data_IF_371943319758
#
_entry.id   IF_371943319758
#
_cell.length_a   1.000
_cell.length_b   1.000
_cell.length_c   1.000
_cell.angle_alpha   90.00
_cell.angle_beta   90.00
_cell.angle_gamma   90.00
#
_symmetry.space_group_name_H-M   'P 1'
#
loop_
_entity.id
_entity.type
_entity.pdbx_description
1 polymer ?
#
# COMPACT_ATOMS: atom_id res chain seq x y z
N UNK A 1 -37.03 -10.24 -1.66
CA UNK A 1 -36.20 -9.28 -1.42
C UNK A 1 -34.50 -9.33 -0.98
N UNK A 2 -34.34 -8.20 -1.77
CA UNK A 2 -32.86 -8.22 -1.72
C UNK A 2 -31.97 -7.86 -0.41
N UNK A 3 -31.20 -8.36 0.46
CA UNK A 3 -30.96 -7.60 1.39
C UNK A 3 -30.30 -6.27 1.03
N UNK A 4 -30.30 -5.22 1.40
CA UNK A 4 -29.41 -4.26 1.62
C UNK A 4 -28.58 -4.44 2.40
N UNK A 5 -27.45 -4.56 1.55
CA UNK A 5 -25.72 -3.99 2.30
C UNK A 5 -25.81 -3.60 3.60
N UNK A 6 -25.50 -3.57 4.36
CA UNK A 6 -25.07 -1.96 5.49
C UNK A 6 -24.31 -0.95 4.84
N UNK A 7 -24.48 -0.12 4.79
CA UNK A 7 -24.16 0.91 4.38
C UNK A 7 -22.55 1.00 5.49
N UNK A 8 -21.52 0.57 4.75
CA UNK A 8 -20.13 1.15 5.23
C UNK A 8 -20.18 2.61 5.79
N UNK A 9 -19.67 2.71 6.86
CA UNK A 9 -19.41 4.25 7.51
C UNK A 9 -18.49 4.87 7.29
N UNK A 10 -18.10 5.87 6.37
CA UNK A 10 -17.00 7.19 5.86
C UNK A 10 -15.77 6.75 7.44
N UNK A 11 -14.49 5.86 7.49
CA UNK A 11 -13.69 5.90 8.21
C UNK A 11 -12.82 7.29 7.98
N UNK A 12 -12.58 8.19 8.99
CA UNK A 12 -11.97 9.32 9.36
C UNK A 12 -12.82 10.13 8.80
N UNK A 13 -13.72 10.40 8.03
CA UNK A 13 -14.73 10.35 7.18
C UNK A 13 -14.09 10.63 5.38
N UNK A 14 -13.51 9.53 5.09
CA UNK A 14 -13.12 9.03 4.00
C UNK A 14 -13.82 8.17 3.37
N UNK A 15 -14.56 7.87 2.20
CA UNK A 15 -15.17 7.48 0.87
C UNK A 15 -14.66 5.99 1.34
N UNK A 16 -15.86 5.20 1.15
CA UNK A 16 -15.09 3.90 1.02
C UNK A 16 -15.41 3.42 -0.95
N UNK A 17 -14.65 3.38 -1.63
CA UNK A 17 -14.03 3.35 -2.63
C UNK A 17 -14.24 2.03 -3.96
N UNK A 18 -14.59 0.73 -2.41
CA UNK A 18 -14.48 -0.47 -3.51
C UNK A 18 -13.12 -0.73 -3.92
N UNK A 19 -13.49 -1.41 -5.29
CA UNK A 19 -12.10 -2.13 -5.85
C UNK A 19 -11.16 -1.25 -6.84
N UNK A 20 -10.12 -1.22 -6.43
CA UNK A 20 -8.78 -0.17 -7.02
C UNK A 20 -7.64 -1.09 -7.53
N UNK A 21 -6.83 -0.95 -8.58
CA UNK A 21 -5.53 -1.13 -9.48
C UNK A 21 -4.77 0.19 -8.95
N UNK A 22 -3.68 0.01 -9.31
CA UNK A 22 -2.53 1.03 -9.69
C UNK A 22 -2.44 1.47 -10.75
N UNK A 23 -2.46 2.56 -11.16
CA UNK A 23 -2.37 3.15 -12.39
C UNK A 23 -1.11 3.09 -12.77
N UNK A 24 -0.87 2.13 -14.01
CA UNK A 24 0.52 1.53 -14.38
C UNK A 24 0.85 1.97 -15.93
N UNK A 25 2.17 2.40 -16.15
CA UNK A 25 2.26 2.90 -17.46
C UNK A 25 1.71 1.62 -18.50
N UNK A 26 1.74 0.17 -18.57
CA UNK A 26 1.38 -0.55 -18.94
C UNK A 26 0.08 -0.63 -19.77
N UNK A 27 -0.66 -0.33 -18.83
CA UNK A 27 -2.20 -0.28 -18.88
C UNK A 27 -2.79 1.14 -19.23
N UNK A 28 -1.99 2.15 -19.78
CA UNK A 28 -2.88 3.49 -20.20
C UNK A 28 -3.39 3.48 -21.55
N UNK A 29 -2.70 2.80 -22.42
CA UNK A 29 -3.65 2.66 -23.99
C UNK A 29 -4.75 2.00 -23.77
N UNK A 30 -4.92 1.03 -23.17
CA UNK A 30 -6.01 0.12 -22.73
C UNK A 30 -7.15 1.04 -21.97
N UNK A 31 -6.62 2.03 -21.32
CA UNK A 31 -7.59 2.26 -20.48
C UNK A 31 -8.14 3.74 -20.93
N UNK A 32 -7.00 4.29 -21.73
CA UNK A 32 -7.85 5.53 -22.50
C UNK A 32 -8.72 5.01 -23.78
N UNK A 33 -8.92 3.81 -24.15
CA UNK A 33 -9.33 3.49 -25.10
C UNK A 33 -11.15 2.54 -24.61
N UNK A 34 -10.95 1.99 -23.75
CA UNK A 34 -11.89 1.17 -23.37
C UNK A 34 -12.36 2.47 -21.76
N UNK A 35 -11.94 3.15 -21.55
CA UNK A 35 -12.41 3.80 -20.03
C UNK A 35 -12.11 3.12 -18.71
N UNK A 36 -11.82 3.61 -17.79
CA UNK A 36 -11.59 2.79 -16.58
C UNK A 36 -12.59 1.85 -16.19
N UNK A 37 -12.39 0.44 -16.36
CA UNK A 37 -12.91 -0.81 -15.71
C UNK A 37 -12.75 -0.88 -13.89
N UNK A 38 -12.57 -0.45 -13.40
CA UNK A 38 -12.51 -0.27 -11.82
C UNK A 38 -12.93 0.94 -11.00
N UNK A 39 -13.26 0.47 -9.82
CA UNK A 39 -13.89 1.44 -8.94
C UNK A 39 -13.62 3.01 -8.88
N UNK A 40 -11.77 2.75 -8.55
CA UNK A 40 -10.97 3.64 -8.80
C UNK A 40 -9.00 3.59 -8.63
N UNK A 41 -8.42 4.13 -9.02
CA UNK A 41 -7.18 4.40 -8.57
C UNK A 41 -6.06 4.36 -8.10
N UNK A 42 -4.99 3.98 -7.66
CA UNK A 42 -3.86 4.10 -7.06
C UNK A 42 -2.70 5.01 -7.71
N UNK A 43 -2.22 6.02 -7.66
CA UNK A 43 -1.07 6.52 -8.26
C UNK A 43 0.30 6.72 -7.20
N UNK A 44 1.22 5.98 -7.52
CA UNK A 44 2.51 6.22 -7.08
C UNK A 44 2.57 7.84 -7.12
N UNK A 45 2.98 8.90 -6.07
CA UNK A 45 2.59 10.51 -6.19
C UNK A 45 3.93 11.31 -6.73
N UNK A 46 5.04 10.27 -6.73
CA UNK A 46 6.65 10.62 -7.35
C UNK A 46 6.30 10.53 -8.71
N UNK A 47 5.96 9.40 -9.57
CA UNK A 47 5.77 9.43 -11.15
C UNK A 47 5.04 10.74 -11.69
N UNK A 48 4.28 11.59 -10.73
CA UNK A 48 3.34 12.43 -11.00
C UNK A 48 3.82 14.16 -10.27
N UNK A 49 5.03 13.95 -9.76
CA UNK A 49 5.34 15.04 -9.15
C UNK A 49 5.99 15.98 -10.44
N UNK A 50 5.76 17.19 -10.48
CA UNK A 50 6.61 18.22 -11.59
C UNK A 50 6.05 17.27 -13.01
N UNK A 51 5.55 16.40 -13.48
CA UNK A 51 5.24 15.29 -14.42
C UNK A 51 3.99 16.19 -15.57
N UNK A 52 3.98 16.58 -16.50
CA UNK A 52 3.65 17.50 -17.60
C UNK A 52 3.13 16.60 -18.80
N UNK A 53 3.99 15.25 -18.95
CA UNK A 53 3.76 14.80 -20.31
C UNK A 53 2.89 13.83 -20.33
N UNK A 54 2.72 12.26 -20.86
CA UNK A 54 2.17 11.41 -21.37
C UNK A 54 1.14 10.86 -20.02
N UNK A 55 2.09 10.27 -19.06
CA UNK A 55 1.51 9.69 -17.80
C UNK A 55 0.27 11.14 -16.71
N UNK A 56 1.14 12.62 -17.69
CA UNK A 56 0.04 13.16 -16.54
C UNK A 56 -0.95 13.47 -17.20
N UNK A 57 -1.46 13.47 -18.41
CA UNK A 57 -2.28 13.21 -19.42
C UNK A 57 -3.55 12.14 -19.40
N UNK A 58 -2.89 10.83 -19.07
CA UNK A 58 -3.73 9.64 -18.47
C UNK A 58 -4.17 10.09 -17.09
N UNK A 59 -3.33 10.44 -16.54
CA UNK A 59 -4.06 10.68 -14.76
C UNK A 59 -5.32 11.68 -15.35
N UNK A 60 -5.15 13.01 -15.89
CA UNK A 60 -6.34 13.93 -15.82
C UNK A 60 -7.45 13.41 -16.73
N UNK A 61 -7.54 12.36 -17.60
CA UNK A 61 -8.36 11.87 -17.94
C UNK A 61 -8.86 10.89 -16.77
N UNK A 62 -8.35 10.05 -16.27
CA UNK A 62 -8.87 9.10 -15.41
C UNK A 62 -9.33 9.94 -14.18
N UNK A 63 -9.01 10.61 -13.80
CA UNK A 63 -9.62 11.12 -12.61
C UNK A 63 -10.73 12.39 -12.82
N UNK A 64 -11.05 12.48 -14.21
CA UNK A 64 -12.36 12.88 -14.50
C UNK A 64 -13.22 11.78 -14.19
N UNK A 65 -13.30 11.03 -14.49
CA UNK A 65 -13.76 9.61 -14.58
C UNK A 65 -14.17 8.92 -12.85
N UNK A 66 -13.10 8.85 -12.09
CA UNK A 66 -13.03 7.96 -11.27
C UNK A 66 -12.39 8.36 -9.87
N UNK A 67 -12.48 7.83 -8.81
CA UNK A 67 -11.67 8.37 -8.14
C UNK A 67 -10.02 8.22 -7.88
N UNK A 68 -9.25 9.07 -7.34
CA UNK A 68 -7.77 8.58 -7.73
C UNK A 68 -7.20 8.35 -5.76
N UNK A 69 -6.32 7.88 -5.19
CA UNK A 69 -5.92 8.02 -4.32
C UNK A 69 -4.13 8.48 -5.11
N UNK A 70 -3.35 9.25 -3.73
CA UNK A 70 -1.72 8.86 -3.88
C UNK A 70 -1.69 8.03 -2.69
N UNK A 71 -0.37 7.34 -3.35
CA UNK A 71 0.35 6.84 -2.39
C UNK A 71 1.72 7.43 -2.66
N UNK A 72 2.79 7.36 -1.85
CA UNK A 72 4.21 7.64 -1.56
C UNK A 72 5.00 6.72 -0.91
N UNK A 73 5.93 6.61 -1.64
CA UNK A 73 7.07 6.06 -1.14
C UNK A 73 8.54 6.97 -0.67
N UNK A 74 8.61 8.44 -0.30
CA UNK A 74 9.43 9.21 -0.27
C UNK A 74 9.61 10.10 1.26
N UNK A 75 8.12 9.74 1.57
CA UNK A 75 8.09 10.62 3.00
C UNK A 75 8.94 10.44 4.33
N UNK A 76 9.65 8.97 3.89
CA UNK A 76 11.09 8.62 4.99
C UNK A 76 10.01 8.84 6.28
N UNK A 77 8.69 8.83 6.77
CA UNK A 77 8.32 9.18 8.19
C UNK A 77 9.34 8.90 9.47
N UNK A 78 9.59 7.65 9.42
CA UNK A 78 11.08 6.99 10.00
C UNK A 78 12.03 7.78 10.14
N UNK A 79 12.45 8.61 9.43
CA UNK A 79 13.82 8.72 9.35
C UNK A 79 14.22 9.88 10.65
N UNK A 80 15.40 9.47 10.82
CA UNK A 80 16.30 10.65 11.62
C UNK A 80 16.49 12.16 11.17
N UNK A 81 16.79 12.21 9.61
CA UNK A 81 16.41 13.38 8.93
C UNK A 81 15.52 14.32 9.59
N UNK A 82 15.31 15.66 9.52
CA UNK A 82 14.32 16.45 8.75
C UNK A 82 13.22 16.37 7.79
N UNK A 83 11.82 16.41 7.91
CA UNK A 83 10.62 16.32 7.49
C UNK A 83 11.51 17.02 5.81
N UNK A 84 11.17 16.75 4.53
CA UNK A 84 11.28 17.04 3.33
C UNK A 84 10.72 17.90 3.19
N UNK A 85 10.46 19.33 3.44
CA UNK A 85 9.24 20.66 3.00
C UNK A 85 9.20 20.97 1.83
N UNK A 86 10.56 20.63 1.05
CA UNK A 86 10.43 20.37 -0.41
C UNK A 86 9.87 19.46 -1.11
N UNK A 87 9.95 18.45 -0.85
CA UNK A 87 8.82 17.22 -1.01
C UNK A 87 7.67 16.88 -0.70
N UNK A 88 7.05 17.52 0.68
CA UNK A 88 5.58 18.15 1.12
C UNK A 88 4.92 18.91 0.41
N UNK A 89 5.79 20.57 -0.29
CA UNK A 89 5.18 21.06 -0.62
C UNK A 89 4.84 20.84 -2.41
N UNK A 90 5.66 19.95 -2.74
CA UNK A 90 5.30 18.92 -4.26
C UNK A 90 4.21 17.97 -3.91
N UNK A 91 4.23 17.35 -3.18
CA UNK A 91 2.72 16.53 -2.74
C UNK A 91 1.56 17.19 -2.69
N UNK A 92 1.77 18.21 -1.98
CA UNK A 92 0.39 19.59 -1.54
C UNK A 92 -0.32 19.68 -2.43
N UNK A 93 0.49 20.38 -3.67
CA UNK A 93 0.71 20.44 -4.73
C UNK A 93 0.08 19.98 -5.98
N UNK A 94 0.26 18.60 -5.99
CA UNK A 94 -0.01 17.34 -6.96
C UNK A 94 -1.39 17.07 -6.11
N UNK A 95 -1.68 17.29 -4.77
CA UNK A 95 -3.05 16.83 -4.17
C UNK A 95 -4.04 17.83 -4.55
N UNK A 96 -3.51 19.31 -4.61
CA UNK A 96 -4.41 20.39 -4.66
C UNK A 96 -4.68 20.10 -5.95
N UNK A 97 -3.98 20.09 -7.13
CA UNK A 97 -4.75 19.34 -8.57
C UNK A 97 -5.70 18.57 -8.92
N UNK A 98 -5.40 17.27 -8.74
CA UNK A 98 -5.77 16.03 -8.82
C UNK A 98 -6.99 15.72 -7.61
N UNK A 99 -7.06 16.16 -6.47
CA UNK A 99 -8.49 16.15 -5.19
C UNK A 99 -7.89 14.83 -4.94
N UNK A 100 -6.99 14.02 -4.31
CA UNK A 100 -7.39 12.69 -4.05
C UNK A 100 -7.98 12.33 -3.01
N UNK A 101 -8.62 11.36 -3.15
CA UNK A 101 -9.66 10.72 -1.68
C UNK A 101 -8.99 10.83 -0.68
N UNK A 102 -7.28 9.68 -0.33
CA UNK A 102 -6.51 10.56 0.77
C UNK A 102 -4.99 10.68 -0.07
N UNK A 103 -4.53 10.48 0.93
CA UNK A 103 -2.93 10.51 0.72
C UNK A 103 -2.01 9.45 1.77
N UNK A 104 -1.69 8.57 1.16
CA UNK A 104 -1.13 7.60 2.00
C UNK A 104 0.88 7.64 1.94
N UNK A 105 1.31 6.59 2.79
CA UNK A 105 3.12 6.35 2.42
C UNK A 105 3.32 5.63 3.65
N UNK A 106 4.51 4.96 3.55
CA UNK A 106 5.06 3.55 4.20
C UNK A 106 5.15 4.35 5.88
N UNK A 107 5.09 3.29 6.86
CA UNK A 107 5.88 3.54 7.82
C UNK A 107 7.06 2.91 7.47
N UNK A 108 8.32 3.81 7.38
CA UNK A 108 9.48 3.62 6.80
C UNK A 108 10.39 4.17 7.06
N UNK A 109 11.98 4.41 7.10
CA UNK A 109 12.48 5.36 6.64
C UNK A 109 13.54 4.74 5.13
N UNK A 110 13.81 5.91 4.20
CA UNK A 110 14.54 5.50 3.20
C UNK A 110 15.75 6.12 2.92
N UNK A 111 16.17 6.93 4.01
CA UNK A 111 17.82 7.08 4.07
C UNK A 111 17.32 7.93 5.21
N UNK A 112 18.90 8.08 5.40
CA UNK A 112 19.30 9.07 6.79
C UNK A 112 20.54 9.85 6.41
N UNK A 113 20.70 10.89 7.44
CA UNK A 113 22.16 11.61 6.92
C UNK A 113 22.34 11.58 5.79
N UNK A 114 21.47 12.41 4.70
CA UNK A 114 21.40 12.38 3.44
C UNK A 114 21.78 11.31 2.40
N UNK A 115 21.84 10.49 2.98
CA UNK A 115 21.61 9.20 2.06
C UNK A 115 20.71 8.62 1.87
N UNK A 116 20.35 8.27 0.75
CA UNK A 116 19.13 7.45 0.42
C UNK A 116 19.35 5.88 0.03
N UNK A 117 18.96 4.92 0.54
CA UNK A 117 18.83 3.65 0.52
C UNK A 117 18.56 3.04 -0.52
N UNK A 118 16.90 4.01 -1.28
CA UNK A 118 16.17 3.54 -2.37
C UNK A 118 15.81 2.40 -1.68
N UNK A 119 15.66 2.03 -0.51
CA UNK A 119 14.42 0.95 -0.27
C UNK A 119 13.87 1.04 0.97
N UNK A 120 12.78 0.73 1.45
CA UNK A 120 11.91 0.61 2.13
C UNK A 120 11.98 0.18 3.88
N UNK A 121 13.01 0.87 4.81
CA UNK A 121 13.81 0.07 6.01
C UNK A 121 12.79 0.27 6.88
N UNK A 122 12.82 -0.99 7.81
CA UNK A 122 11.91 -0.70 8.91
C UNK A 122 12.01 -0.25 10.29
N UNK A 123 11.48 0.10 11.08
CA UNK A 123 11.97 1.11 12.73
C UNK A 123 11.89 -0.10 13.97
N UNK A 124 12.88 0.42 14.44
CA UNK A 124 12.87 -0.20 16.23
C UNK A 124 11.15 -0.20 16.29
N UNK A 125 10.67 -0.68 17.09
CA UNK A 125 8.71 -0.58 17.55
C UNK A 125 9.17 -0.80 18.82
N UNK A 126 9.95 0.70 19.17
CA UNK A 126 9.82 1.28 21.28
C UNK A 126 9.33 2.42 20.90
N UNK A 127 9.04 2.57 22.55
CA UNK A 127 8.42 4.07 22.44
C UNK A 127 9.62 5.59 22.15
N UNK A 128 10.64 5.63 22.21
CA UNK A 128 11.17 6.27 21.56
C UNK A 128 11.01 6.72 20.21
N UNK A 129 10.99 5.47 19.14
CA UNK A 129 10.53 5.52 17.86
C UNK A 129 9.20 5.87 17.45
N UNK A 130 8.27 5.33 18.55
CA UNK A 130 6.94 5.90 18.38
C UNK A 130 6.44 7.66 19.01
N UNK A 131 7.00 8.00 19.47
CA UNK A 131 7.46 9.72 20.05
C UNK A 131 7.58 10.29 18.39
N UNK A 132 8.41 9.92 18.66
CA UNK A 132 9.52 10.39 17.02
C UNK A 132 8.31 10.48 15.50
N UNK A 133 8.00 9.31 15.59
CA UNK A 133 6.74 8.99 14.49
C UNK A 133 5.68 9.93 14.41
N UNK A 134 5.07 9.96 15.70
CA UNK A 134 3.74 10.47 15.87
C UNK A 134 4.18 11.63 16.02
N UNK A 135 5.22 12.51 16.33
CA UNK A 135 5.58 13.83 15.67
C UNK A 135 5.50 14.12 14.56
N UNK A 136 6.03 13.30 13.83
CA UNK A 136 6.23 14.13 12.87
C UNK A 136 4.97 13.58 11.44
N UNK A 137 3.83 12.43 12.26
CA UNK A 137 2.60 12.40 11.33
C UNK A 137 2.09 13.62 11.65
N UNK A 138 1.73 14.39 12.87
CA UNK A 138 1.39 15.37 13.02
C UNK A 138 1.59 16.80 12.53
N UNK A 139 3.20 16.82 12.40
CA UNK A 139 3.49 17.96 11.36
C UNK A 139 3.00 17.97 9.88
N UNK A 140 2.88 16.67 9.62
CA UNK A 140 2.44 16.00 8.31
C UNK A 140 1.21 16.16 8.27
N UNK A 141 0.44 16.46 8.84
CA UNK A 141 -0.96 16.16 8.93
C UNK A 141 -1.29 17.65 9.09
N UNK A 142 -0.62 18.18 9.51
CA UNK A 142 -1.18 20.08 9.65
C UNK A 142 -0.17 20.21 8.58
N UNK A 143 0.48 20.24 7.86
CA UNK A 143 0.92 20.63 6.67
C UNK A 143 0.25 20.41 5.37
N UNK A 144 -0.52 19.14 5.03
CA UNK A 144 -1.17 19.16 4.42
C UNK A 144 -2.60 19.26 4.40
N UNK A 145 -3.22 19.42 5.84
CA UNK A 145 -4.73 19.80 6.47
C UNK A 145 -5.30 18.72 6.32
N UNK A 146 -5.19 17.35 5.94
CA UNK A 146 -5.56 16.15 6.22
C UNK A 146 -5.08 14.62 6.66
N UNK A 147 -5.99 13.70 7.03
CA UNK A 147 -5.20 12.82 7.75
C UNK A 147 -4.07 12.07 6.89
N UNK A 148 -3.09 11.99 7.39
CA UNK A 148 -2.17 10.14 6.37
C UNK A 148 -2.70 9.16 6.70
N UNK A 149 -2.13 8.50 5.92
CA UNK A 149 -2.55 7.16 5.78
C UNK A 149 -1.56 6.41 5.86
N UNK A 150 -1.09 5.73 6.72
CA UNK A 150 0.41 5.14 6.88
C UNK A 150 0.09 3.53 6.39
N UNK A 151 1.14 2.77 5.93
CA UNK A 151 1.02 1.73 5.60
C UNK A 151 2.18 1.03 6.31
N UNK A 152 1.93 -0.34 6.73
CA UNK A 152 2.99 -1.42 7.27
C UNK A 152 3.81 -2.38 5.87
N UNK A 153 5.10 -1.95 6.15
CA UNK A 153 6.28 -2.07 4.87
C UNK A 153 6.15 -3.88 5.58
N UNK A 154 6.87 -4.74 4.62
CA UNK A 154 7.20 -5.72 4.93
C UNK A 154 8.57 -5.82 5.57
N UNK A 155 8.99 -6.78 6.18
CA UNK A 155 9.94 -7.11 7.23
C UNK A 155 10.84 -8.05 6.89
N UNK A 156 12.52 -7.78 6.97
CA UNK A 156 13.50 -9.03 6.47
C UNK A 156 14.43 -9.09 7.86
N UNK A 157 14.19 -8.11 9.28
CA UNK A 157 15.29 -7.66 9.85
C UNK A 157 14.06 -7.06 11.28
N UNK A 158 14.49 -7.58 12.15
CA UNK A 158 13.41 -7.15 13.64
C UNK A 158 15.28 -6.44 14.54
N UNK A 159 14.73 -5.22 15.26
CA UNK A 159 15.65 -4.51 15.94
C UNK A 159 15.54 -5.42 17.23
N UNK A 160 16.63 -5.91 17.87
CA UNK A 160 16.65 -6.31 19.43
C UNK A 160 16.51 -5.37 20.45
N UNK A 161 16.23 -3.80 19.94
CA UNK A 161 15.81 -2.91 20.69
C UNK A 161 14.07 -2.46 21.13
N UNK A 162 13.48 -3.87 20.03
CA UNK A 162 12.19 -3.87 19.87
C UNK A 162 11.37 -3.76 21.30
N UNK A 163 10.43 -3.35 21.67
CA UNK A 163 9.66 -3.90 22.93
C UNK A 163 8.30 -3.48 22.65
N UNK A 164 7.75 -3.42 21.60
CA UNK A 164 6.28 -4.05 21.45
C UNK A 164 5.86 -4.04 19.95
N UNK A 165 5.33 -5.20 19.54
CA UNK A 165 4.83 -5.57 18.56
C UNK A 165 4.41 -4.83 17.69
N UNK A 166 4.32 -4.79 16.42
CA UNK A 166 3.83 -3.79 15.13
C UNK A 166 2.52 -3.21 15.01
N UNK A 167 1.67 -4.32 15.20
CA UNK A 167 -0.17 -3.84 15.82
C UNK A 167 0.02 -3.09 16.92
N UNK A 168 0.44 -2.82 17.45
CA UNK A 168 0.94 -2.25 19.02
C UNK A 168 1.04 -0.94 18.68
N UNK A 169 2.12 -0.92 18.31
CA UNK A 169 3.01 0.75 17.50
C UNK A 169 1.87 0.81 16.64
N UNK A 170 1.59 0.24 15.52
CA UNK A 170 0.19 0.80 14.60
C UNK A 170 -0.81 1.62 15.78
N UNK A 171 -1.31 0.49 16.01
CA UNK A 171 -2.30 0.80 17.09
C UNK A 171 -2.67 2.47 18.14
N UNK A 172 -1.70 2.66 18.41
CA UNK A 172 -1.17 3.32 19.48
C UNK A 172 -1.01 4.88 18.24
N UNK A 173 0.00 4.59 17.60
CA UNK A 173 0.51 6.10 16.40
C UNK A 173 -0.85 6.35 16.30
N UNK A 174 -1.76 5.37 15.83
CA UNK A 174 -3.40 5.97 15.25
C UNK A 174 -4.00 6.71 16.16
N UNK A 175 -4.19 6.12 17.57
CA UNK A 175 -4.95 6.93 18.49
C UNK A 175 -4.26 7.85 18.82
N UNK A 176 -2.91 8.18 18.96
CA UNK A 176 -2.44 9.52 19.09
C UNK A 176 -2.17 10.03 18.27
N UNK A 177 -1.95 9.87 16.87
CA UNK A 177 -2.13 10.95 15.97
C UNK A 177 -3.26 11.24 15.14
N UNK A 178 -4.07 10.75 15.14
CA UNK A 178 -5.56 10.41 14.32
C UNK A 178 -5.62 10.25 12.81
N UNK A 179 -4.02 9.42 12.58
CA UNK A 179 -4.00 8.76 11.24
C UNK A 179 -4.66 7.92 10.94
N UNK A 180 -5.01 7.56 9.53
CA UNK A 180 -5.39 6.20 8.84
C UNK A 180 -4.33 4.97 8.65
N UNK A 181 -4.58 4.11 8.58
CA UNK A 181 -4.09 2.95 8.22
C UNK A 181 -4.18 2.35 6.73
N UNK A 182 -3.19 2.00 6.12
CA UNK A 182 -3.60 0.93 4.95
C UNK A 182 -2.93 0.02 5.32
N UNK A 183 -3.72 -0.68 5.57
CA UNK A 183 -3.00 -2.55 5.63
C UNK A 183 -2.61 -3.16 4.28
N UNK A 184 -1.41 -3.34 4.61
CA UNK A 184 -0.96 -4.47 3.22
C UNK A 184 -0.83 -5.82 3.89
N UNK A 185 -1.84 -7.00 3.07
CA UNK A 185 -2.31 -8.12 3.50
C UNK A 185 -1.15 -8.82 2.86
N UNK A 186 -0.64 -8.56 1.76
CA UNK A 186 0.83 -9.16 1.39
C UNK A 186 1.63 -9.19 2.40
N UNK A 187 2.17 -7.88 2.81
CA UNK A 187 3.49 -7.12 3.47
C UNK A 187 3.41 -8.16 4.92
N UNK A 188 1.93 -8.52 5.48
CA UNK A 188 1.65 -9.44 6.73
C UNK A 188 1.99 -10.59 6.42
N UNK A 189 1.24 -11.46 5.33
CA UNK A 189 2.10 -12.65 5.05
C UNK A 189 3.24 -13.02 4.85
N UNK A 190 4.06 -12.09 4.01
CA UNK A 190 5.39 -11.86 4.10
C UNK A 190 6.04 -11.83 5.06
N UNK A 191 5.86 -10.97 5.62
CA UNK A 191 6.66 -10.50 7.71
C UNK A 191 6.51 -12.06 8.39
N UNK A 192 4.90 -12.55 7.93
CA UNK A 192 4.16 -13.61 9.21
C UNK A 192 5.67 -14.33 8.97
N UNK A 193 5.94 -15.22 7.54
CA UNK A 193 6.27 -16.12 7.30
C UNK A 193 7.77 -16.26 7.54
N UNK A 194 8.39 -14.59 7.38
CA UNK A 194 10.08 -14.75 7.83
C UNK A 194 10.33 -14.79 9.23
N UNK A 195 9.49 -14.12 9.95
CA UNK A 195 9.53 -13.72 11.50
C UNK A 195 8.89 -15.05 12.43
N UNK A 196 7.82 -15.93 11.50
CA UNK A 196 7.64 -17.19 12.02
C UNK A 196 6.16 -16.56 13.21
N UNK A 197 5.60 -15.39 12.61
CA UNK A 197 4.48 -15.37 13.61
C UNK A 197 3.20 -15.63 13.38
N UNK A 198 2.16 -15.91 13.58
CA UNK A 198 0.68 -15.76 13.06
C UNK A 198 0.34 -14.68 12.52
N UNK A 199 -0.11 -14.68 11.14
CA UNK A 199 -0.56 -13.30 10.64
C UNK A 199 -2.46 -13.08 10.61
N UNK A 200 -3.19 -14.22 11.03
CA UNK A 200 -4.35 -13.81 11.52
C UNK A 200 -4.11 -13.25 12.31
N UNK A 201 -3.47 -13.71 13.62
CA UNK A 201 -3.75 -13.15 14.79
C UNK A 201 -2.64 -11.55 15.01
N UNK A 202 -1.73 -10.81 14.07
CA UNK A 202 -1.85 -9.67 13.44
C UNK A 202 -2.99 -8.84 13.42
N UNK A 203 -3.47 -9.21 12.38
CA UNK A 203 -4.87 -9.02 11.68
C UNK A 203 -5.57 -8.69 12.91
N UNK A 204 -5.86 -9.34 13.54
CA UNK A 204 -7.27 -9.27 14.75
C UNK A 204 -6.73 -7.91 15.91
N UNK A 205 -5.30 -8.15 16.13
CA UNK A 205 -5.01 -7.24 17.06
C UNK A 205 -4.79 -5.63 16.73
N UNK A 206 -5.27 -5.57 15.01
CA UNK A 206 -4.78 -4.58 14.90
C UNK A 206 -6.03 -3.05 14.78
N UNK A 207 -5.92 -1.77 14.95
CA UNK A 207 -7.29 -1.35 15.28
C UNK A 207 -8.40 -0.87 14.50
N UNK A 208 -9.54 -1.67 13.92
CA UNK A 208 -9.74 -2.15 12.69
C UNK A 208 -10.57 -0.72 12.81
N UNK A 209 -11.01 0.04 13.46
CA UNK A 209 -11.56 1.54 12.97
C UNK A 209 -10.75 2.83 12.42
N UNK A 210 -9.45 2.59 12.33
CA UNK A 210 -8.27 3.65 11.80
C UNK A 210 -7.95 2.68 10.44
N UNK A 211 -8.40 1.79 9.55
CA UNK A 211 -7.87 0.77 8.69
C UNK A 211 -8.77 1.46 7.77
N UNK A 212 -8.39 2.40 6.57
CA UNK A 212 -8.73 2.43 5.50
C UNK A 212 -9.13 2.46 4.66
N UNK A 213 -7.92 1.76 3.84
CA UNK A 213 -7.44 0.92 2.74
C UNK A 213 -6.93 -0.62 2.57
N UNK A 214 -6.73 -1.65 1.84
CA UNK A 214 -6.24 -2.46 1.99
C UNK A 214 -5.76 -2.60 0.73
N UNK A 215 -4.42 -2.90 0.70
CA UNK A 215 -3.63 -3.68 -0.70
C UNK A 215 -3.23 -5.25 -0.73
N UNK A 216 -3.46 -5.79 -1.81
CA UNK A 216 -3.51 -7.03 -2.13
C UNK A 216 -2.24 -7.41 -3.31
N UNK A 217 -1.40 -8.45 -2.83
CA UNK A 217 -0.61 -8.34 -3.85
C UNK A 217 0.09 -10.20 -3.67
N UNK A 218 0.85 -10.39 -4.84
CA UNK A 218 1.74 -11.74 -4.70
C UNK A 218 3.29 -11.39 -4.77
N UNK A 219 3.75 -12.46 -3.42
CA UNK A 219 5.23 -12.28 -3.10
C UNK A 219 5.78 -13.11 -4.35
N UNK A 220 7.38 -13.24 -4.13
CA UNK A 220 8.11 -14.23 -4.67
C UNK A 220 8.21 -15.13 -3.68
N UNK A 221 8.56 -16.62 -3.74
CA UNK A 221 8.27 -17.36 -3.02
C UNK A 221 9.78 -17.90 -3.16
N UNK A 222 10.85 -17.52 -2.86
CA UNK A 222 12.24 -18.29 -2.50
C UNK A 222 12.55 -19.79 -1.25
N UNK A 223 11.56 -19.92 -0.92
CA UNK A 223 11.31 -21.55 -0.17
C UNK A 223 11.44 -20.98 1.41
N UNK A 224 12.90 -20.65 1.76
CA UNK A 224 13.00 -20.42 3.35
C UNK A 224 12.52 -19.12 3.67
N UNK A 225 12.40 -17.81 2.44
CA UNK A 225 11.90 -16.60 2.65
C UNK A 225 11.07 -16.16 1.68
N UNK A 226 10.21 -15.58 2.24
CA UNK A 226 9.06 -14.53 0.95
C UNK A 226 9.86 -13.09 0.69
N UNK A 227 9.70 -12.85 -0.47
CA UNK A 227 10.26 -11.39 -0.96
C UNK A 227 9.27 -10.94 -1.24
N UNK A 228 8.71 -9.32 -0.65
CA UNK A 228 8.09 -8.24 -1.23
C UNK A 228 7.74 -7.78 -2.64
N UNK A 229 7.66 -8.84 -3.33
CA UNK A 229 7.67 -8.76 -4.66
C UNK A 229 7.04 -7.55 -6.26
N UNK A 230 5.24 -7.69 -5.69
CA UNK A 230 4.07 -7.83 -5.79
C UNK A 230 4.29 -7.98 -7.61
N UNK A 231 4.84 -8.85 -8.24
CA UNK A 231 5.10 -9.69 -9.60
C UNK A 231 4.31 -10.72 -9.62
N UNK A 232 3.44 -11.39 -9.10
CA UNK A 232 2.90 -12.24 -8.99
C UNK A 232 0.99 -12.47 -8.18
N UNK A 233 0.53 -13.57 -9.43
CA UNK A 233 -1.00 -13.39 -8.74
C UNK A 233 -0.95 -13.85 -7.08
N UNK A 234 -2.18 -12.91 -6.80
CA UNK A 234 -2.22 -13.31 -4.91
C UNK A 234 -2.29 -14.51 -4.64
N UNK A 235 -1.76 -15.12 -3.66
CA UNK A 235 -2.15 -16.58 -3.41
C UNK A 235 -3.11 -16.76 -2.22
N UNK A 236 -3.30 -18.15 -2.05
CA UNK A 236 -4.64 -17.96 -1.53
C UNK A 236 -4.56 -17.96 -0.09
N UNK A 237 -3.12 -17.71 0.54
CA UNK A 237 -2.93 -17.60 1.94
C UNK A 237 -3.40 -15.86 1.93
N UNK A 238 -3.26 -14.88 1.14
CA UNK A 238 -3.01 -13.68 1.13
C UNK A 238 -4.68 -13.31 0.58
N UNK A 239 -5.23 -13.96 0.06
CA UNK A 239 -6.70 -13.82 0.22
C UNK A 239 -7.64 -14.21 1.27
N UNK A 240 -7.60 -15.63 1.73
CA UNK A 240 -7.90 -15.37 3.57
C UNK A 240 -7.92 -14.57 4.57
N UNK A 241 -6.56 -13.95 4.34
CA UNK A 241 -6.13 -13.32 5.25
C UNK A 241 -7.22 -11.86 4.92
N UNK A 242 -7.05 -11.35 3.51
CA UNK A 242 -8.10 -10.62 3.16
C UNK A 242 -9.33 -10.37 3.62
N UNK A 243 -9.85 -11.50 2.99
CA UNK A 243 -11.54 -11.86 3.56
C UNK A 243 -11.95 -11.88 5.16
N UNK A 244 -10.63 -11.95 5.80
CA UNK A 244 -10.69 -11.84 7.37
C UNK A 244 -10.12 -10.41 8.14
N UNK A 245 -9.78 -9.28 7.39
CA UNK A 245 -9.43 -8.14 7.24
C UNK A 245 -10.66 -7.08 6.97
N UNK A 246 -11.48 -7.88 5.71
CA UNK A 246 -12.70 -7.48 5.22
C UNK A 246 -13.86 -7.93 6.39
N UNK A 247 -14.05 -8.61 7.40
CA UNK A 247 -14.79 -9.21 7.96
C UNK A 247 -14.72 -8.06 9.15
N UNK A 248 -13.40 -7.86 9.79
CA UNK A 248 -12.90 -7.07 10.90
C UNK A 248 -13.04 -5.44 10.71
N UNK A 249 -13.21 -5.11 9.84
CA UNK A 249 -13.57 -3.62 9.16
C UNK A 249 -14.58 -3.77 8.96
N UNK A 250 -15.55 -4.55 8.70
CA UNK A 250 -16.53 -4.16 8.25
C UNK A 250 -16.91 -3.93 6.91
N UNK A 251 -16.02 -3.92 5.94
CA UNK A 251 -15.52 -3.04 4.55
C UNK A 251 -14.82 -1.85 4.01
N UNK A 252 -13.63 -2.09 3.38
CA UNK A 252 -13.05 -1.09 3.11
C UNK A 252 -12.37 -1.46 2.04
N UNK A 253 -11.60 -0.22 1.37
CA UNK A 253 -11.66 0.12 -0.24
C UNK A 253 -10.36 -1.21 -0.25
N UNK A 254 -10.09 -1.64 -1.36
CA UNK A 254 -8.60 -2.04 -1.26
C UNK A 254 -8.57 -2.72 -2.83
N UNK A 255 -7.21 -2.49 -2.95
CA UNK A 255 -6.47 -2.42 -4.34
C UNK A 255 -5.71 -3.61 -4.40
N UNK A 256 -5.61 -4.33 -5.65
CA UNK A 256 -4.45 -4.84 -6.12
C UNK A 256 -3.24 -4.30 -6.52
N UNK A 257 -2.41 -4.60 -6.22
CA UNK A 257 -1.06 -3.83 -6.47
C UNK A 257 -0.49 -4.58 -6.99
N UNK A 258 0.20 -4.53 -8.35
CA UNK A 258 1.15 -4.93 -9.11
C UNK A 258 2.34 -4.15 -9.72
N UNK A 259 3.37 -4.14 -9.56
CA UNK A 259 4.44 -3.78 -9.77
C UNK A 259 5.82 -3.80 -11.02
N UNK A 260 5.85 -5.05 -10.61
CA UNK A 260 7.06 -6.03 -11.66
C UNK A 260 5.98 -6.71 -12.54
N UNK A 261 6.26 -7.65 -13.72
CA UNK A 261 5.47 -8.61 -14.69
C UNK A 261 4.39 -7.79 -14.55
N UNK A 262 3.93 -6.66 -14.74
CA UNK A 262 2.86 -6.43 -14.81
C UNK A 262 2.28 -7.16 -16.13
N UNK A 263 0.85 -7.49 -15.77
CA UNK A 263 0.09 -8.28 -16.70
C UNK A 263 -0.89 -7.29 -17.54
N UNK A 264 -1.41 -8.09 -18.76
CA UNK A 264 -2.38 -7.79 -19.32
C UNK A 264 -3.42 -6.62 -18.38
N UNK A 265 -4.04 -5.78 -18.87
CA UNK A 265 -5.09 -4.85 -18.15
C UNK A 265 -6.34 -6.10 -17.96
N UNK A 266 -6.90 -6.84 -18.83
CA UNK A 266 -7.79 -7.73 -18.91
C UNK A 266 -7.42 -8.86 -17.48
N UNK A 267 -5.90 -9.52 -17.50
CA UNK A 267 -5.90 -10.38 -16.26
C UNK A 267 -6.01 -9.99 -15.21
N UNK A 268 -5.01 -8.67 -14.97
CA UNK A 268 -5.19 -7.58 -13.90
C UNK A 268 -6.68 -7.54 -13.46
N UNK A 269 -7.56 -7.52 -14.46
CA UNK A 269 -9.28 -7.10 -13.41
C UNK A 269 -9.41 -8.40 -13.56
N UNK A 270 -9.33 -9.69 -14.11
CA UNK A 270 -9.81 -10.95 -13.11
C UNK A 270 -8.89 -11.43 -11.92
N UNK A 271 -8.03 -11.19 -11.74
CA UNK A 271 -7.51 -11.25 -10.72
C UNK A 271 -7.96 -10.78 -9.70
N UNK A 272 -8.20 -8.74 -9.73
CA UNK A 272 -9.10 -8.10 -9.39
C UNK A 272 -10.32 -8.90 -8.79
N UNK A 273 -11.00 -9.57 -9.63
CA UNK A 273 -12.09 -9.93 -9.36
C UNK A 273 -12.21 -11.33 -8.40
N UNK A 274 -11.67 -11.61 -7.98
CA UNK A 274 -11.20 -12.74 -7.07
C UNK A 274 -11.28 -12.29 -5.55
N UNK A 275 -11.12 -11.03 -5.53
CA UNK A 275 -11.67 -10.36 -4.16
C UNK A 275 -13.06 -10.35 -3.78
N UNK A 276 -13.83 -10.79 -4.83
CA UNK A 276 -15.38 -10.62 -4.50
C UNK A 276 -15.94 -11.68 -4.13
N UNK A 277 -15.19 -13.21 -4.61
CA UNK A 277 -14.88 -14.19 -4.31
C UNK A 277 -14.26 -14.77 -2.83
N UNK A 278 -13.51 -14.23 -2.31
CA UNK A 278 -12.59 -13.93 -0.96
C UNK A 278 -13.55 -13.51 0.08
N UNK A 279 -14.53 -12.34 -0.31
CA UNK A 279 -15.16 -11.96 0.27
C UNK A 279 -16.58 -12.96 0.82
N UNK A 280 -17.07 -13.86 0.31
CA UNK A 280 -17.76 -15.01 -0.07
C UNK A 280 -17.45 -16.27 0.58
N UNK A 281 -15.46 -16.06 1.35
CA UNK A 281 -15.12 -17.25 1.91
C UNK A 281 -15.11 -18.78 0.37
N UNK A 282 -14.55 -18.17 -0.83
CA UNK A 282 -15.16 -19.32 -1.72
C UNK A 282 -13.36 -20.08 -1.88
N UNK A 283 -12.39 -19.64 -1.14
CA UNK A 283 -11.02 -19.50 -1.58
C UNK A 283 -11.27 -21.23 -0.48
N UNK A 284 -11.12 -22.21 -0.93
CA UNK A 284 -10.95 -23.35 -0.70
C UNK A 284 -9.48 -23.74 0.27
N UNK A 285 -9.42 -24.50 0.87
CA UNK A 285 -7.83 -24.95 1.71
C UNK A 285 -6.74 -25.29 0.65
N UNK A 286 -5.84 -24.76 0.50
CA UNK A 286 -4.66 -25.35 -0.74
C UNK A 286 -4.17 -26.37 -1.50
N UNK A 287 -4.77 -26.43 -2.11
CA UNK A 287 -3.79 -27.71 -3.02
C UNK A 287 -2.11 -27.31 -3.44
N UNK A 288 -1.41 -27.55 -2.49
CA UNK A 288 0.42 -27.88 -2.90
C UNK A 288 0.87 -26.83 -3.62
N UNK A 289 1.37 -26.03 -3.82
CA UNK A 289 1.90 -25.04 -4.87
C UNK A 289 3.07 -25.81 -5.83
N UNK A 290 2.26 -25.77 -6.70
CA UNK A 290 3.40 -26.17 -8.19
C UNK A 290 4.76 -25.15 -8.21
N UNK A 291 5.79 -25.87 -7.64
CA UNK A 291 7.07 -25.33 -7.76
C UNK A 291 7.62 -24.79 -9.23
N UNK A 292 7.33 -23.47 -9.16
CA UNK A 292 7.65 -23.01 -10.19
C UNK A 292 9.16 -22.99 -10.10
N UNK A 293 10.12 -23.44 -10.69
CA UNK A 293 11.71 -23.24 -11.06
C UNK A 293 12.05 -21.65 -11.35
N UNK A 294 12.98 -21.27 -10.28
CA UNK A 294 13.06 -20.04 -9.86
C UNK A 294 14.33 -19.91 -10.57
N UNK A 295 14.18 -19.00 -11.61
CA UNK A 295 15.00 -18.23 -12.41
C UNK A 295 14.33 -16.77 -12.32
N UNK A 296 15.30 -16.29 -11.01
CA UNK A 296 15.05 -14.88 -10.23
C UNK A 296 16.01 -14.50 -10.89
N UNK A 297 15.83 -13.38 -11.81
CA UNK A 297 16.64 -11.55 -11.58
C UNK A 297 15.97 -10.80 -10.17
N UNK A 298 16.45 -10.33 -9.27
CA UNK A 298 15.61 -10.08 -7.79
C UNK A 298 15.78 -8.24 -8.69
N UNK A 299 14.35 -7.86 -9.24
CA UNK A 299 14.58 -6.78 -9.27
C UNK A 299 14.34 -6.20 -7.62
N UNK A 300 14.60 -4.90 -7.82
CA UNK A 300 14.64 -3.65 -6.52
C UNK A 300 13.05 -3.38 -6.89
N UNK A 301 12.43 -3.55 -5.88
CA UNK A 301 10.69 -2.52 -5.85
C UNK A 301 10.77 -1.46 -6.02
N UNK A 302 11.50 -1.04 -6.36
CA UNK A 302 11.30 0.98 -7.00
C UNK A 302 12.18 0.70 -7.98
N UNK A 303 10.77 0.44 -9.20
CA UNK A 303 11.69 0.28 -10.35
C UNK A 303 11.70 1.79 -11.13
N UNK A 304 13.14 2.46 -10.26
CA UNK A 304 13.92 3.70 -11.26
C UNK A 304 14.52 3.18 -12.34
N UNK A 305 14.17 3.24 -13.15
CA UNK A 305 15.19 3.81 -14.64
C UNK A 305 16.24 5.14 -13.95
N UNK A 306 17.56 4.67 -13.97
CA UNK A 306 18.50 5.66 -14.08
C UNK A 306 18.84 5.76 -15.30
N UNK A 307 18.11 7.15 -15.76
CA UNK A 307 18.64 7.89 -16.78
C UNK A 307 20.33 8.12 -17.09
N UNK A 308 20.67 7.31 -17.97
CA UNK A 308 22.10 7.72 -18.36
C UNK A 308 22.25 8.65 -18.38
N UNK A 309 22.69 9.70 -18.15
CA UNK A 309 23.65 10.88 -18.72
C UNK A 309 24.80 10.67 -19.37
N UNK A 310 24.79 10.75 -20.78
CA UNK A 310 25.95 10.75 -21.22
C UNK A 310 26.66 12.28 -21.55
N UNK A 311 27.67 12.42 -20.96
CA UNK A 311 28.44 13.56 -20.67
C UNK A 311 28.49 14.65 -21.87
#
# INVERSE_FOLDING_TARGET
MAATKPAVLPRLGLPHLGLGVGLRPPHYAHILEHGPQVDWFEIISENFIDNHGYARHVLDVVAAQVPIVMHGVSLSIGSSDALNLGYLRQLRRLAEEIRPAWISDHLCWTGAASLNSHDLLPLPLDEASLRHVAGRVRQVQEFLGRPLILENPSTYVEFAQSSMPEWEFLGRLAEDTGCGLLLDVNNVHVSAHNHGYDAQAYIRQLPHAHIVQLHLAGPTDCGEVLIDTHDAPVPAAVWRLYALAQRLTGGVSALLEWDANIPAYPQLLAELGKARAAERGEFAEDAPAATASASAAVSAPLGFHAGAVHG
#
